data_IF_759791719846
#
_entry.id   IF_759791719846
#
_cell.length_a   1.000
_cell.length_b   1.000
_cell.length_c   1.000
_cell.angle_alpha   90.00
_cell.angle_beta   90.00
_cell.angle_gamma   90.00
#
_symmetry.space_group_name_H-M   'P 1'
#
loop_
_entity.id
_entity.type
_entity.pdbx_description
1 polymer ?
#
# COMPACT_ATOMS: atom_id res chain seq x y z
N UNK A 1 -14.61 -59.30 -15.80
CA UNK A 1 -15.31 -57.62 -15.42
C UNK A 1 -14.57 -57.02 -14.92
N UNK A 2 -13.29 -57.50 -13.23
CA UNK A 2 -12.51 -57.53 -12.60
C UNK A 2 -11.27 -56.74 -12.92
N UNK A 3 -10.81 -56.98 -14.58
CA UNK A 3 -9.66 -56.63 -14.86
C UNK A 3 -9.99 -55.30 -15.54
N UNK A 4 -11.17 -55.45 -16.44
CA UNK A 4 -11.48 -53.85 -16.80
C UNK A 4 -11.71 -53.00 -15.82
N UNK A 5 -12.07 -53.47 -14.50
CA UNK A 5 -12.37 -52.55 -13.04
C UNK A 5 -11.32 -51.68 -12.85
N UNK A 6 -10.28 -52.85 -12.66
CA UNK A 6 -8.99 -52.14 -12.42
C UNK A 6 -7.95 -51.28 -13.21
N UNK A 7 -8.27 -51.50 -14.41
CA UNK A 7 -7.50 -50.31 -15.58
C UNK A 7 -8.34 -49.05 -15.51
N UNK A 8 -9.62 -49.33 -15.53
CA UNK A 8 -10.47 -48.02 -15.48
C UNK A 8 -10.09 -47.17 -14.25
N UNK A 9 -9.73 -47.83 -12.91
CA UNK A 9 -9.19 -46.92 -11.59
C UNK A 9 -8.17 -46.40 -12.01
N UNK A 10 -6.97 -47.68 -12.46
CA UNK A 10 -5.36 -47.21 -12.96
C UNK A 10 -5.63 -45.50 -13.48
N UNK A 11 -6.36 -45.76 -14.77
CA UNK A 11 -6.66 -44.46 -15.75
C UNK A 11 -7.23 -43.11 -14.63
N UNK A 12 -7.94 -43.17 -14.02
CA UNK A 12 -8.41 -42.30 -12.83
C UNK A 12 -7.21 -42.01 -11.72
N UNK A 13 -6.55 -42.85 -11.34
CA UNK A 13 -5.54 -42.63 -10.76
C UNK A 13 -4.80 -41.60 -11.58
N UNK A 14 -4.14 -41.75 -12.48
CA UNK A 14 -3.55 -40.97 -13.35
C UNK A 14 -3.83 -39.66 -13.50
N UNK A 15 -4.98 -39.24 -13.87
CA UNK A 15 -5.55 -38.60 -13.87
C UNK A 15 -5.60 -37.12 -12.92
N UNK A 16 -6.11 -38.55 -11.74
CA UNK A 16 -5.83 -37.34 -10.52
C UNK A 16 -4.78 -37.01 -10.22
N UNK A 17 -3.40 -37.66 -10.45
CA UNK A 17 -1.79 -37.85 -9.99
C UNK A 17 -2.15 -36.32 -11.09
N UNK A 18 -2.31 -36.50 -12.45
CA UNK A 18 -2.20 -34.78 -12.99
C UNK A 18 -2.90 -33.80 -12.70
N UNK A 19 -3.88 -33.37 -12.05
CA UNK A 19 -4.61 -32.79 -11.53
C UNK A 19 -3.86 -32.38 -9.93
N UNK A 20 -3.35 -33.09 -9.22
CA UNK A 20 -2.58 -32.56 -8.37
C UNK A 20 -1.15 -31.89 -8.51
N UNK A 21 -1.00 -32.34 -9.77
CA UNK A 21 0.52 -31.77 -10.43
C UNK A 21 0.47 -29.86 -10.02
N UNK A 22 -0.95 -29.89 -11.43
CA UNK A 22 -1.23 -28.28 -11.95
C UNK A 22 -1.61 -28.12 -10.82
N UNK A 23 -2.59 -28.77 -9.85
CA UNK A 23 -2.70 -27.67 -8.52
C UNK A 23 -1.53 -27.47 -7.51
N UNK A 24 -0.52 -28.06 -7.58
CA UNK A 24 1.44 -27.55 -6.94
C UNK A 24 1.27 -26.82 -7.86
N UNK A 25 1.30 -26.55 -8.75
CA UNK A 25 1.66 -25.65 -9.85
C UNK A 25 1.08 -23.93 -9.93
N UNK A 26 -0.28 -24.38 -9.65
CA UNK A 26 -1.06 -22.63 -9.14
C UNK A 26 -0.79 -22.39 -7.58
N UNK A 27 -0.45 -23.29 -6.95
CA UNK A 27 -0.21 -22.87 -5.55
C UNK A 27 0.98 -21.95 -5.64
N UNK A 28 2.23 -22.79 -6.53
CA UNK A 28 3.86 -22.08 -6.44
C UNK A 28 3.38 -20.32 -7.35
N UNK A 29 2.42 -20.95 -8.14
CA UNK A 29 2.52 -19.04 -8.83
C UNK A 29 1.68 -18.28 -8.06
N UNK A 30 0.79 -19.09 -7.27
CA UNK A 30 0.13 -17.93 -6.37
C UNK A 30 1.01 -17.59 -5.02
N UNK A 31 2.05 -18.27 -4.43
CA UNK A 31 3.05 -17.65 -3.65
C UNK A 31 4.09 -16.82 -4.43
N UNK A 32 4.48 -17.11 -5.75
CA UNK A 32 5.41 -15.44 -6.68
C UNK A 32 4.33 -14.41 -7.09
N UNK A 33 3.25 -14.70 -6.68
CA UNK A 33 1.99 -13.24 -6.92
C UNK A 33 1.80 -12.51 -5.65
N UNK A 34 1.90 -13.36 -4.65
CA UNK A 34 1.84 -12.95 -3.26
C UNK A 34 3.36 -12.38 -2.40
N UNK A 35 4.08 -12.89 -3.09
CA UNK A 35 5.77 -12.46 -3.00
C UNK A 35 5.83 -10.95 -3.88
N UNK A 36 5.22 -10.77 -4.83
CA UNK A 36 5.81 -9.83 -5.93
C UNK A 36 4.43 -8.62 -5.22
N UNK A 37 3.42 -8.37 -4.97
CA UNK A 37 2.38 -7.78 -4.15
C UNK A 37 3.17 -7.22 -2.62
N UNK A 38 3.57 -8.04 -2.15
CA UNK A 38 4.90 -7.59 -0.98
C UNK A 38 5.77 -6.56 -1.20
N UNK A 39 6.39 -6.87 -2.17
CA UNK A 39 7.52 -6.10 -2.52
C UNK A 39 6.62 -4.84 -3.12
N UNK A 40 5.60 -4.74 -3.60
CA UNK A 40 4.80 -3.37 -4.42
C UNK A 40 4.18 -2.99 -2.53
N UNK A 41 3.68 -3.20 -2.50
CA UNK A 41 3.45 -2.81 -0.32
C UNK A 41 4.93 -1.93 0.00
N UNK A 42 5.87 -2.48 0.11
CA UNK A 42 6.85 -1.91 0.57
C UNK A 42 7.31 -0.91 -0.42
N UNK A 43 7.57 -1.04 -1.75
CA UNK A 43 7.82 0.15 -2.27
C UNK A 43 6.67 1.35 -1.78
N UNK A 44 5.51 1.08 -2.00
CA UNK A 44 4.70 1.97 -1.88
C UNK A 44 4.59 2.71 -0.50
N UNK A 45 4.67 1.79 0.54
CA UNK A 45 5.33 2.46 2.01
C UNK A 45 6.64 3.35 1.65
N UNK A 46 7.45 3.18 1.40
CA UNK A 46 8.40 3.82 1.07
C UNK A 46 7.77 6.09 0.54
N UNK A 47 7.27 5.28 -0.69
CA UNK A 47 6.90 6.90 -1.49
C UNK A 47 5.82 7.66 -0.39
N UNK A 48 4.90 6.77 0.13
CA UNK A 48 4.34 7.07 1.54
C UNK A 48 4.94 8.27 2.52
N UNK A 49 5.81 7.32 2.91
CA UNK A 49 7.00 7.71 4.17
C UNK A 49 8.03 9.36 3.43
N UNK A 50 8.24 9.47 2.36
CA UNK A 50 8.67 10.50 1.56
C UNK A 50 7.77 11.61 1.52
N UNK A 51 6.10 11.26 1.10
CA UNK A 51 5.40 12.71 1.08
C UNK A 51 5.23 12.82 2.41
N UNK A 52 5.08 11.87 3.75
CA UNK A 52 5.02 12.71 4.80
C UNK A 52 6.05 13.14 5.13
N UNK A 53 7.56 13.13 4.70
CA UNK A 53 8.30 14.04 5.33
C UNK A 53 8.61 15.38 4.41
N UNK A 54 8.32 15.40 2.88
CA UNK A 54 7.39 16.55 2.19
C UNK A 54 6.80 17.32 3.07
N UNK A 55 5.45 16.69 3.36
CA UNK A 55 4.17 17.35 4.28
C UNK A 55 4.64 18.47 5.67
N UNK A 56 5.50 17.68 6.16
CA UNK A 56 6.25 18.66 7.42
C UNK A 56 7.10 19.64 6.81
N UNK A 57 8.23 19.41 5.89
CA UNK A 57 8.72 19.97 5.31
C UNK A 57 8.22 21.29 4.80
N UNK A 58 6.92 21.31 4.03
CA UNK A 58 6.49 22.51 3.85
C UNK A 58 5.96 23.16 5.04
N UNK A 59 5.32 22.81 5.73
CA UNK A 59 4.75 22.98 7.15
C UNK A 59 5.76 23.79 8.04
N UNK A 60 6.92 23.50 7.67
CA UNK A 60 7.69 24.16 8.67
C UNK A 60 8.40 25.62 7.48
N UNK A 61 8.18 25.73 6.22
CA UNK A 61 8.15 26.42 5.23
C UNK A 61 6.65 27.41 5.54
N UNK A 62 5.56 27.00 5.67
CA UNK A 62 4.74 28.06 6.35
C UNK A 62 4.42 29.05 7.76
N UNK A 63 5.36 28.09 8.45
CA UNK A 63 5.13 29.00 9.49
C UNK A 63 6.90 30.20 9.54
N UNK A 64 7.58 29.69 8.60
CA UNK A 64 8.11 30.83 8.13
C UNK A 64 7.48 31.96 7.64
N UNK A 65 7.07 31.60 6.48
CA UNK A 65 6.11 32.73 5.63
C UNK A 65 5.03 33.48 6.52
N UNK A 66 4.32 32.82 7.38
CA UNK A 66 3.73 33.04 8.22
C UNK A 66 3.80 34.22 9.25
N UNK A 67 5.21 33.93 9.92
CA UNK A 67 5.77 34.96 10.26
C UNK A 67 6.45 36.46 10.07
N UNK A 68 6.79 35.76 8.61
CA UNK A 68 7.40 37.17 7.72
C UNK A 68 6.02 37.96 7.54
N UNK A 69 5.00 37.37 7.45
CA UNK A 69 3.21 38.44 6.84
C UNK A 69 3.34 39.09 8.30
N UNK A 70 3.56 38.37 9.25
CA UNK A 70 3.06 39.14 10.51
C UNK A 70 4.19 40.47 10.67
N UNK A 71 5.48 39.88 10.49
CA UNK A 71 6.26 41.12 11.06
C UNK A 71 5.68 42.38 9.45
N UNK A 72 5.89 41.54 8.34
CA UNK A 72 5.07 43.23 7.21
C UNK A 72 3.79 43.60 7.90
N UNK A 73 2.95 42.86 8.02
CA UNK A 73 1.97 43.26 8.94
C UNK A 73 2.14 44.60 9.64
N UNK A 74 3.18 44.47 10.51
CA UNK A 74 3.21 45.35 11.69
C UNK A 74 4.56 46.20 11.17
N UNK A 75 5.00 46.24 10.36
CA UNK A 75 5.93 47.47 10.16
C UNK A 75 4.69 47.95 8.88
N UNK A 76 3.99 47.69 8.29
CA UNK A 76 3.10 48.37 7.53
C UNK A 76 2.24 49.09 8.68
N UNK A 77 1.65 48.59 9.81
CA UNK A 77 0.97 49.53 10.51
C UNK A 77 1.80 50.39 11.16
N UNK A 78 2.87 50.00 11.27
CA UNK A 78 3.97 51.04 11.69
C UNK A 78 4.30 52.42 11.04
N UNK A 79 4.55 52.14 9.29
CA UNK A 79 4.57 53.16 8.14
C UNK A 79 3.03 53.91 8.41
N UNK A 80 1.79 53.33 8.50
CA UNK A 80 0.82 54.08 8.16
C UNK A 80 0.32 54.77 9.52
N UNK A 81 0.69 54.16 10.86
CA UNK A 81 0.47 55.39 12.02
C UNK A 81 1.93 57.25 11.34
N UNK A 82 3.25 56.49 11.17
CA UNK A 82 4.02 57.33 10.62
C UNK A 82 3.47 58.66 9.57
N UNK A 83 3.21 57.83 8.65
CA UNK A 83 2.37 58.51 7.33
C UNK A 83 1.14 59.60 7.58
N UNK A 84 0.13 58.94 9.29
CA UNK A 84 -0.95 59.62 9.54
C UNK A 84 0.29 60.95 10.33
N UNK A 85 0.79 60.79 11.12
CA UNK A 85 1.15 61.84 12.54
C UNK A 85 2.01 63.31 10.81
N UNK A 86 2.14 62.62 9.98
CA UNK A 86 3.23 63.71 8.44
C UNK A 86 1.94 64.48 7.98
N UNK A 87 0.72 64.38 8.34
CA UNK A 87 -0.39 64.77 7.95
C UNK A 87 -0.35 64.92 6.31
N UNK A 88 -0.76 66.15 5.63
CA UNK A 88 -1.31 66.46 3.88
C UNK A 88 -0.03 65.85 3.15
N UNK A 89 1.71 65.66 3.87
CA UNK A 89 2.68 65.05 3.03
C UNK A 89 2.95 63.33 3.32
N UNK A 90 1.66 63.30 4.33
CA UNK A 90 2.05 61.79 4.52
C UNK A 90 0.87 60.65 3.54
N UNK A 91 -0.09 61.38 2.73
CA UNK A 91 -1.50 60.89 2.44
C UNK A 91 -0.39 59.70 1.22
N UNK A 92 0.00 60.01 0.24
CA UNK A 92 0.42 58.80 0.06
C UNK A 92 1.35 57.42 0.07
N UNK A 93 2.03 57.86 1.47
CA UNK A 93 2.41 56.68 2.17
C UNK A 93 1.45 55.93 2.99
N UNK A 94 0.63 56.64 3.54
CA UNK A 94 -0.28 56.04 4.42
C UNK A 94 -2.02 54.99 3.47
N UNK A 95 -1.60 55.23 2.05
CA UNK A 95 -2.15 54.19 1.17
C UNK A 95 -1.27 53.17 0.76
N UNK A 96 -0.31 53.94 0.57
CA UNK A 96 0.86 52.24 0.75
C UNK A 96 1.28 51.50 1.25
N UNK A 97 0.69 51.55 2.43
CA UNK A 97 1.49 51.31 3.65
C UNK A 97 -0.41 50.33 4.38
N UNK A 98 -1.57 50.91 3.66
CA UNK A 98 -2.77 49.82 3.73
C UNK A 98 -2.60 48.66 2.89
N UNK A 99 -1.91 49.44 2.04
CA UNK A 99 -2.14 48.03 0.65
C UNK A 99 -1.00 47.08 1.36
N UNK A 100 -0.19 47.26 1.87
CA UNK A 100 0.90 46.27 2.15
C UNK A 100 0.32 45.91 3.36
N UNK A 101 -0.42 46.38 4.16
CA UNK A 101 -1.40 45.49 5.59
C UNK A 101 -2.26 45.08 5.27
N UNK A 102 -2.86 45.20 3.93
CA UNK A 102 -4.25 44.19 3.32
C UNK A 102 -2.96 42.72 2.88
N UNK A 103 -2.17 43.03 1.68
CA UNK A 103 -1.44 42.07 1.37
C UNK A 103 -1.18 41.01 2.46
N UNK A 104 -0.40 41.46 3.36
CA UNK A 104 -0.06 40.93 4.29
C UNK A 104 -1.28 39.85 5.53
N UNK A 105 -2.15 40.49 5.89
CA UNK A 105 -3.21 39.62 5.89
C UNK A 105 -3.53 38.60 5.16
N UNK A 106 -3.46 38.83 3.67
CA UNK A 106 -4.04 37.98 2.82
C UNK A 106 -2.97 37.06 2.63
N UNK A 107 -1.88 37.21 2.91
CA UNK A 107 -0.84 36.26 2.47
C UNK A 107 -0.86 35.22 4.20
N UNK A 108 -1.18 35.57 5.65
CA UNK A 108 -1.92 35.10 6.33
C UNK A 108 -3.02 33.84 6.19
N UNK A 109 -4.06 34.03 5.88
CA UNK A 109 -5.05 33.83 5.42
C UNK A 109 -4.58 32.44 4.29
N UNK A 110 -3.80 33.20 3.21
CA UNK A 110 -3.40 31.87 2.18
C UNK A 110 -2.52 30.59 2.68
N UNK A 111 -1.54 30.91 3.67
CA UNK A 111 -0.90 30.42 4.51
C UNK A 111 -2.05 29.52 5.71
N UNK A 112 -2.50 30.15 6.12
CA UNK A 112 -3.64 29.63 6.97
C UNK A 112 -4.16 28.20 6.29
N UNK A 113 -4.81 28.30 4.88
CA UNK A 113 -5.72 27.78 4.05
C UNK A 113 -4.66 26.06 3.49
N UNK A 114 -3.26 26.65 3.12
CA UNK A 114 -2.18 25.88 2.93
C UNK A 114 -1.85 24.81 3.74
N UNK A 115 -1.91 25.30 5.02
CA UNK A 115 -1.61 24.84 6.47
C UNK A 115 -2.59 23.51 6.70
N UNK A 116 -3.87 24.00 6.48
CA UNK A 116 -5.03 22.78 6.55
C UNK A 116 -5.14 21.71 5.71
N UNK A 117 -4.73 22.16 4.48
CA UNK A 117 -4.58 21.20 3.42
C UNK A 117 -3.20 20.32 3.61
N UNK A 118 -2.39 20.60 4.24
CA UNK A 118 -1.18 19.54 4.56
C UNK A 118 -1.25 18.82 5.40
N UNK A 119 -2.18 19.28 6.82
CA UNK A 119 -2.72 18.99 7.24
C UNK A 119 -3.57 17.67 7.60
N UNK A 120 -4.25 17.18 6.39
CA UNK A 120 -5.18 16.80 5.85
C UNK A 120 -4.07 15.40 5.24
N UNK A 121 -3.55 15.78 4.15
CA UNK A 121 -2.32 15.57 3.34
C UNK A 121 -1.76 14.38 4.29
N UNK A 122 -0.96 14.93 5.57
CA UNK A 122 -0.48 14.04 6.55
C UNK A 122 -1.36 13.24 7.04
N UNK A 123 -2.32 13.38 7.75
CA UNK A 123 -3.67 12.33 7.67
C UNK A 123 -3.76 11.35 6.77
N UNK A 124 -3.75 11.55 5.62
CA UNK A 124 -4.12 10.85 4.38
C UNK A 124 -2.93 9.77 4.12
N UNK A 125 -1.55 10.33 4.60
CA UNK A 125 -0.52 9.57 4.53
C UNK A 125 -0.21 8.43 6.06
N UNK A 126 -0.77 9.31 6.84
CA UNK A 126 -0.62 7.81 8.13
C UNK A 126 -1.71 7.00 7.65
N UNK A 127 -2.78 7.37 7.07
CA UNK A 127 -4.31 6.21 7.11
C UNK A 127 -3.66 5.56 5.95
N UNK A 128 -3.03 5.65 4.71
CA UNK A 128 -2.26 5.00 3.65
C UNK A 128 -1.52 3.86 4.57
N UNK A 129 -0.11 4.94 5.22
CA UNK A 129 0.56 3.74 5.94
C UNK A 129 -0.33 2.80 6.56
N UNK A 130 -1.12 2.70 7.71
CA UNK A 130 -2.14 2.00 8.08
C UNK A 130 -2.54 0.78 7.44
N UNK A 131 -2.99 1.04 6.32
CA UNK A 131 -3.44 0.28 4.95
C UNK A 131 -2.53 -0.43 4.26
N UNK A 132 -1.53 0.05 4.04
CA UNK A 132 -0.30 -0.55 3.59
C UNK A 132 0.71 -1.50 5.00
N UNK A 133 0.58 -0.89 5.83
CA UNK A 133 0.69 -2.65 7.12
C UNK A 133 0.13 -3.43 7.19
N UNK A 134 -1.26 -3.55 7.12
CA UNK A 134 -2.63 -3.88 6.81
C UNK A 134 -2.46 -5.08 5.83
N UNK A 135 -2.00 -5.10 4.51
CA UNK A 135 -1.21 -5.63 3.42
C UNK A 135 -0.49 -6.03 3.47
N UNK A 136 0.88 -6.08 3.95
CA UNK A 136 1.95 -6.47 4.67
C UNK A 136 1.52 -8.03 5.27
N UNK A 137 0.48 -7.94 6.51
CA UNK A 137 -0.38 -9.26 7.14
C UNK A 137 -0.67 -9.82 6.53
N UNK A 138 -1.92 -9.16 5.80
CA UNK A 138 -2.63 -10.07 4.93
C UNK A 138 -1.94 -11.02 3.97
N UNK A 139 -1.14 -10.19 3.02
CA UNK A 139 0.25 -11.11 2.36
C UNK A 139 1.01 -11.94 2.70
N UNK A 140 1.31 -11.76 4.05
CA UNK A 140 2.41 -13.10 5.23
C UNK A 140 1.05 -13.95 5.40
N UNK A 141 0.05 -13.53 5.61
CA UNK A 141 -0.92 -14.79 5.71
C UNK A 141 -1.35 -15.53 4.73
N UNK A 142 -1.53 -14.84 3.65
CA UNK A 142 -2.05 -15.64 2.44
C UNK A 142 -0.78 -16.32 1.90
N UNK A 143 0.54 -15.93 2.20
CA UNK A 143 1.37 -17.09 1.75
C UNK A 143 1.51 -18.19 2.64
N UNK A 144 1.80 -18.08 3.72
CA UNK A 144 1.24 -18.95 4.75
C UNK A 144 0.43 -20.21 4.48
N UNK A 145 -0.87 -19.90 4.11
CA UNK A 145 -2.11 -20.40 3.56
C UNK A 145 -1.49 -21.13 2.48
N UNK A 146 -0.93 -20.34 1.48
CA UNK A 146 -0.63 -21.05 -0.03
C UNK A 146 0.27 -22.10 0.50
N UNK A 147 1.17 -21.71 1.23
CA UNK A 147 2.19 -22.93 1.73
C UNK A 147 1.90 -24.40 1.72
N UNK A 148 0.90 -24.31 3.12
CA UNK A 148 0.18 -24.86 3.49
C UNK A 148 -1.14 -25.93 2.80
N UNK A 149 -1.27 -25.07 1.75
CA UNK A 149 -1.75 -25.70 0.42
C UNK A 149 -1.06 -26.78 -0.06
N UNK A 150 -0.01 -26.32 -0.44
CA UNK A 150 1.08 -27.01 -1.56
C UNK A 150 1.40 -28.07 -0.67
N UNK A 151 1.65 -28.23 0.68
CA UNK A 151 2.00 -29.30 1.30
C UNK A 151 1.12 -30.49 1.60
N UNK A 152 -0.22 -30.08 1.97
CA UNK A 152 -1.50 -30.70 1.49
C UNK A 152 -1.89 -31.76 0.24
N UNK A 153 -1.60 -31.04 -0.90
CA UNK A 153 -1.52 -31.58 -2.22
C UNK A 153 -0.03 -32.70 -2.62
N UNK A 154 0.68 -32.10 -2.10
CA UNK A 154 1.65 -32.87 -1.82
C UNK A 154 1.64 -34.17 -1.24
N UNK A 155 1.10 -34.10 0.18
CA UNK A 155 1.11 -35.84 0.61
C UNK A 155 -0.06 -36.23 0.17
N UNK A 156 -1.07 -35.50 -0.47
CA UNK A 156 -1.96 -36.46 -1.65
C UNK A 156 -1.84 -36.80 -2.41
N UNK A 157 -0.19 -36.35 -3.18
CA UNK A 157 -0.04 -37.22 -4.17
C UNK A 157 1.02 -38.39 -3.75
N UNK A 158 1.49 -38.32 -2.69
CA UNK A 158 2.11 -39.39 -2.39
C UNK A 158 1.53 -40.57 -2.12
N UNK A 159 0.33 -40.06 -1.48
CA UNK A 159 -0.84 -41.04 -1.22
C UNK A 159 -1.67 -41.60 -2.15
N UNK A 160 -1.51 -40.78 -3.40
CA UNK A 160 -2.05 -41.74 -4.58
C UNK A 160 -1.13 -42.86 -5.07
N UNK A 161 0.34 -42.20 -5.01
CA UNK A 161 1.03 -43.31 -5.87
C UNK A 161 1.19 -44.54 -4.73
N UNK A 162 1.32 -44.55 -3.60
CA UNK A 162 0.72 -46.06 -2.87
C UNK A 162 -0.32 -46.31 -3.80
N UNK A 163 -1.58 -45.52 -3.15
CA UNK A 163 -2.75 -46.44 -3.91
C UNK A 163 -2.79 -47.11 -5.41
N UNK A 164 -2.18 -46.75 -6.45
CA UNK A 164 -1.75 -47.05 -7.82
C UNK A 164 -1.00 -48.24 -7.63
N UNK A 165 0.55 -47.80 -6.84
CA UNK A 165 1.12 -49.66 -7.00
C UNK A 165 0.40 -50.09 -6.29
N UNK A 166 -0.85 -50.26 -4.90
CA UNK A 166 -1.70 -51.32 -4.33
C UNK A 166 -2.40 -52.16 -6.33
N UNK A 167 -3.19 -51.25 -6.41
CA UNK A 167 -4.31 -51.35 -7.67
C UNK A 167 -2.83 -52.11 -8.48
N UNK A 168 -1.89 -52.16 -9.05
CA UNK A 168 -1.50 -52.38 -9.87
C UNK A 168 -1.08 -54.27 -9.54
N UNK A 169 -0.96 -54.04 -8.22
CA UNK A 169 -0.39 -55.58 -7.15
C UNK A 169 -1.81 -56.65 -7.26
N UNK A 170 -3.00 -56.11 -7.14
CA UNK A 170 -3.99 -57.03 -7.37
C UNK A 170 -4.52 -56.82 -8.63
N UNK A 171 -3.72 -55.92 -9.64
CA UNK A 171 -3.88 -56.17 -11.05
C UNK A 171 -3.49 -57.57 -11.50
N UNK A 172 -2.34 -57.85 -11.03
CA UNK A 172 -1.15 -58.59 -11.24
C UNK A 172 -1.62 -60.43 -10.33
N UNK A 173 -2.10 -59.85 -9.20
CA UNK A 173 -2.52 -60.93 -8.69
C UNK A 173 -3.50 -61.93 -9.13
N UNK A 174 -4.53 -60.71 -9.99
CA UNK A 174 -5.92 -61.26 -10.54
C UNK A 174 -5.48 -62.14 -11.81
N UNK A 175 -4.48 -61.53 -12.68
CA UNK A 175 -3.72 -62.52 -13.86
C UNK A 175 -2.92 -64.25 -13.22
N UNK A 176 -2.56 -63.79 -12.00
CA UNK A 176 -1.97 -64.89 -12.21
C UNK A 176 -2.86 -66.37 -11.82
N UNK A 177 -4.22 -65.67 -11.13
CA UNK A 177 -5.40 -66.10 -11.18
C UNK A 177 -6.55 -66.80 -12.01
N UNK A 178 -6.25 -66.72 -13.42
CA UNK A 178 -7.07 -66.67 -14.46
C UNK A 178 -6.32 -67.51 -15.31
#
# INVERSE_FOLDING_TARGET
EVSHSSTAASDRLDETADLFREGNLRVQETIEEVEGMHGELVASKGVINTLATQCRSIDGILDVINNIANQTNLLALNAAIEAARAGESGRGFSVVADEIRTLAIKTQSSTGEIQQMISLLQASADDAQQAMAQGEQLSASCRLKAAATGDILQQISERLLQVTAGSNQIAQAMQEQS
#
